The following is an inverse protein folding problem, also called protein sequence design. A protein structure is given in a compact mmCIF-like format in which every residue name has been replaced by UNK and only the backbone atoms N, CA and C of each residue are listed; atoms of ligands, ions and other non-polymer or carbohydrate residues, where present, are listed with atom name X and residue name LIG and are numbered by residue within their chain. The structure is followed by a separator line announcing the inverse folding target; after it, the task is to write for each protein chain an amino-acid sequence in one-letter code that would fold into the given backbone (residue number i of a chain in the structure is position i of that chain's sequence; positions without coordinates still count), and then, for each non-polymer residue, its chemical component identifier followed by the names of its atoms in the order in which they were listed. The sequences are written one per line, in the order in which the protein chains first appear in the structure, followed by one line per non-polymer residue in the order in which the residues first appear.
data_IF_786154598951
#
_entry.id   IF_786154598951
#
_cell.length_a   1.000
_cell.length_b   1.000
_cell.length_c   1.000
_cell.angle_alpha   90.00
_cell.angle_beta   90.00
_cell.angle_gamma   90.00
#
_symmetry.space_group_name_H-M   'P 1'
#
loop_
_entity.id
_entity.type
_entity.pdbx_description
1 polymer ?
#
# COMPACT_ATOMS: atom_id res chain seq x y z
N UNK A 1 3.93 -24.80 20.29
CA UNK A 1 4.98 -24.45 21.08
C UNK A 1 5.80 -23.32 20.26
N UNK A 2 5.70 -22.05 20.78
CA UNK A 2 6.28 -21.00 19.59
C UNK A 2 7.85 -21.31 19.05
N UNK A 3 7.30 -21.25 17.57
CA UNK A 3 8.44 -21.25 16.40
C UNK A 3 9.53 -20.05 17.38
N UNK A 4 10.46 -20.17 17.88
CA UNK A 4 11.39 -18.78 18.32
C UNK A 4 11.85 -18.33 17.22
N UNK A 5 11.36 -18.56 15.62
CA UNK A 5 11.86 -18.20 14.83
C UNK A 5 10.56 -16.93 13.52
N UNK A 6 9.43 -17.42 14.27
CA UNK A 6 8.33 -16.52 14.34
C UNK A 6 8.07 -15.49 13.93
N UNK A 7 8.42 -15.00 12.66
CA UNK A 7 8.20 -12.99 12.23
C UNK A 7 6.98 -12.43 12.07
N UNK A 8 6.85 -11.43 12.73
CA UNK A 8 5.70 -10.34 12.54
C UNK A 8 6.00 -9.29 11.81
N UNK A 9 4.88 -8.33 11.32
CA UNK A 9 5.27 -7.08 10.92
C UNK A 9 4.29 -6.29 9.92
N UNK A 10 4.04 -5.24 10.24
CA UNK A 10 3.24 -3.98 8.95
C UNK A 10 4.02 -4.10 7.62
N UNK A 11 3.06 -4.23 7.04
CA UNK A 11 4.47 -3.27 5.34
C UNK A 11 3.31 -2.91 4.99
N UNK A 12 3.41 -1.37 4.34
CA UNK A 12 2.92 -0.63 3.26
C UNK A 12 3.33 -0.88 2.36
N UNK A 13 1.97 -0.53 1.01
CA UNK A 13 2.60 -0.19 0.24
C UNK A 13 2.11 1.24 -0.88
N UNK A 14 3.47 2.10 -1.25
CA UNK A 14 3.36 3.10 -1.28
C UNK A 14 3.47 3.53 -2.94
N UNK A 15 3.30 4.63 -3.20
CA UNK A 15 3.91 4.78 -4.93
C UNK A 15 2.39 5.71 -5.62
N UNK A 16 2.49 6.19 -6.54
CA UNK A 16 1.29 7.45 -7.62
C UNK A 16 -0.02 6.20 -7.65
N UNK A 17 -0.82 6.88 -8.30
CA UNK A 17 -2.22 6.49 -8.59
C UNK A 17 -1.90 5.62 -9.66
N UNK A 18 -2.20 4.33 -9.17
CA UNK A 18 -2.96 2.97 -10.51
C UNK A 18 -1.35 2.65 -10.59
N UNK A 19 -0.35 2.63 -10.03
CA UNK A 19 1.12 1.84 -10.06
C UNK A 19 1.09 0.31 -9.94
N UNK A 20 0.01 0.14 -9.44
CA UNK A 20 -0.63 -1.40 -9.14
C UNK A 20 -0.33 -1.92 -7.86
N UNK A 21 -0.56 -1.26 -6.55
CA UNK A 21 -0.25 -1.56 -5.67
C UNK A 21 -1.26 -2.44 -4.93
N UNK A 22 -2.85 -1.93 -5.19
CA UNK A 22 -3.82 -3.22 -5.04
C UNK A 22 -3.99 -4.82 -5.26
N UNK A 23 -3.78 -4.20 -6.80
CA UNK A 23 -3.24 -5.51 -7.31
C UNK A 23 -2.53 -6.30 -7.05
N UNK A 24 -0.93 -5.55 -6.62
CA UNK A 24 0.15 -6.78 -5.78
C UNK A 24 0.18 -6.90 -4.07
N UNK A 25 -1.66 -6.36 -3.84
CA UNK A 25 -1.52 -6.87 -2.55
C UNK A 25 -2.45 -7.84 -2.83
N UNK A 26 -3.48 -8.37 -3.39
CA UNK A 26 -4.28 -8.95 -3.75
C UNK A 26 -3.94 -10.43 -3.97
N UNK A 27 -2.57 -10.05 -5.21
CA UNK A 27 -1.58 -11.23 -5.48
C UNK A 27 -1.24 -12.00 -4.02
N UNK A 28 -0.38 -11.08 -3.74
CA UNK A 28 0.23 -11.27 -2.07
C UNK A 28 -0.77 -12.28 -0.73
N UNK A 29 -1.82 -11.76 -1.22
CA UNK A 29 -2.65 -11.88 -0.02
C UNK A 29 -3.82 -13.39 -0.52
N UNK A 30 -3.50 -13.50 -2.13
CA UNK A 30 -3.97 -14.97 -2.52
C UNK A 30 -5.40 -14.70 -2.82
N UNK A 31 -6.06 -13.71 -1.80
CA UNK A 31 -7.62 -13.52 -1.88
C UNK A 31 -7.81 -11.85 -2.84
N UNK A 32 -9.14 -11.97 -3.21
CA UNK A 32 -9.17 -10.17 -3.68
C UNK A 32 -10.00 -9.31 -2.76
N UNK A 33 -8.85 -9.18 -1.97
CA UNK A 33 -9.87 -7.55 -0.98
C UNK A 33 -9.31 -6.47 -1.11
N UNK A 34 -9.13 -6.25 -2.03
CA UNK A 34 -8.65 -4.42 -2.20
C UNK A 34 -9.48 -4.09 -3.78
N UNK A 35 -10.02 -3.43 -3.90
CA UNK A 35 -10.75 -2.68 -4.90
C UNK A 35 -9.63 -2.56 -6.18
N UNK A 36 -9.70 -3.52 -6.89
CA UNK A 36 -8.52 -2.71 -7.84
C UNK A 36 -9.54 -2.45 -9.12
N UNK A 37 -9.25 -0.81 -9.76
CA UNK A 37 -9.80 -0.39 -11.12
C UNK A 37 -8.69 0.34 -11.88
N UNK A 38 -8.87 0.66 -13.31
CA UNK A 38 -8.07 1.43 -14.01
C UNK A 38 -8.53 2.85 -13.48
N UNK A 39 -9.28 3.45 -13.06
CA UNK A 39 -9.38 4.90 -12.82
C UNK A 39 -8.91 5.53 -11.71
N UNK A 40 -8.34 6.24 -11.80
CA UNK A 40 -7.55 6.66 -10.56
C UNK A 40 -8.22 6.83 -9.07
N UNK A 41 -7.87 6.79 -7.55
CA UNK A 41 -8.84 7.10 -6.39
C UNK A 41 -9.65 6.04 -6.42
N UNK A 42 -9.15 5.06 -6.99
CA UNK A 42 -10.29 3.99 -6.44
C UNK A 42 -9.96 3.22 -5.10
N UNK A 43 -8.86 3.46 -3.80
CA UNK A 43 -8.91 2.93 -2.68
C UNK A 43 -8.93 4.29 -1.88
N UNK A 44 -9.66 4.49 -1.14
CA UNK A 44 -10.10 5.65 -0.48
C UNK A 44 -10.11 5.58 0.86
N UNK A 45 -9.89 4.27 1.72
CA UNK A 45 -9.73 3.97 2.79
C UNK A 45 -8.56 2.87 3.03
N UNK A 46 -7.53 3.23 4.13
CA UNK A 46 -6.16 1.83 3.90
C UNK A 46 -6.92 0.41 4.19
N UNK A 47 -6.88 -0.68 3.38
CA UNK A 47 -7.14 -2.09 3.19
C UNK A 47 -6.18 -2.69 4.39
N UNK A 48 -6.15 -3.42 5.47
CA UNK A 48 -5.20 -4.43 5.00
C UNK A 48 -5.43 -5.76 4.98
N UNK A 49 -4.40 -6.53 4.38
CA UNK A 49 -4.41 -7.90 4.07
C UNK A 49 -3.24 -8.61 4.70
N UNK A 50 -4.11 -9.82 5.34
CA UNK A 50 -3.21 -10.61 6.37
C UNK A 50 -2.50 -11.72 5.76
N UNK A 51 -1.12 -11.98 5.70
CA UNK A 51 -0.82 -13.29 5.06
C UNK A 51 -0.37 -13.62 6.44
N UNK A 52 -0.66 -15.18 6.34
CA UNK A 52 -0.12 -15.78 7.34
C UNK A 52 0.24 -17.05 6.85
N UNK A 53 1.61 -17.34 7.31
CA UNK A 53 2.41 -18.70 7.06
C UNK A 53 2.81 -19.41 8.45
N UNK A 54 3.48 -20.83 8.08
CA UNK A 54 3.92 -21.17 9.50
C UNK A 54 5.17 -20.90 10.28
N UNK A 55 5.76 -19.91 9.36
CA UNK A 55 7.00 -19.08 9.93
C UNK A 55 6.96 -17.44 10.09
N UNK A 56 5.94 -16.96 9.55
CA UNK A 56 5.68 -15.16 9.77
C UNK A 56 4.23 -15.14 9.49
N UNK A 57 3.69 -13.83 9.98
CA UNK A 57 2.72 -12.97 9.31
C UNK A 57 2.95 -11.71 9.14
N UNK A 58 2.53 -11.45 7.85
CA UNK A 58 2.39 -9.81 7.46
C UNK A 58 1.15 -8.98 7.21
N UNK A 59 1.04 -8.06 7.88
CA UNK A 59 -0.43 -7.39 7.47
C UNK A 59 0.00 -5.71 6.44
N UNK A 60 -0.11 -6.89 5.39
CA UNK A 60 -0.07 -5.23 4.23
C UNK A 60 -0.83 -4.37 4.24
N UNK A 61 -0.31 -3.06 4.22
CA UNK A 61 -1.49 -1.99 4.33
C UNK A 61 -1.56 -1.15 2.91
N UNK A 62 -2.33 -1.58 2.19
CA UNK A 62 -2.73 -1.16 1.04
C UNK A 62 -3.40 0.69 1.33
N UNK A 63 -2.58 1.67 0.42
CA UNK A 63 -2.83 2.83 0.86
C UNK A 63 -3.24 3.91 -0.49
N UNK A 64 -4.03 4.79 -0.42
CA UNK A 64 -4.04 5.80 -1.47
C UNK A 64 -3.07 6.06 -2.23
N UNK A 65 -2.86 6.38 -3.37
CA UNK A 65 -1.94 6.44 -4.20
C UNK A 65 -1.77 8.41 -3.96
N UNK A 66 -0.24 9.01 -3.68
CA UNK A 66 0.32 9.59 -3.57
C UNK A 66 -0.40 10.58 -4.52
N UNK A 67 -1.37 11.88 -3.56
CA UNK A 67 -1.36 12.97 -4.84
C UNK A 67 -1.21 14.21 -3.93
N UNK A 68 -1.02 15.48 -4.88
CA UNK A 68 -1.23 16.55 -4.41
C UNK A 68 -2.61 17.21 -4.42
N UNK A 69 -2.97 17.22 -2.74
CA UNK A 69 -4.68 17.26 -3.04
C UNK A 69 -4.82 19.44 -3.58
N UNK A 70 -6.21 18.41 -4.44
CA UNK A 70 -6.83 19.93 -4.75
C UNK A 70 -8.19 20.30 -4.34
N UNK A 71 -8.62 19.54 -3.11
CA UNK A 71 -10.14 19.27 -2.93
C UNK A 71 -10.54 18.38 -1.80
N UNK A 72 -11.36 18.87 -1.04
CA UNK A 72 -11.16 18.25 0.86
C UNK A 72 -11.31 16.82 0.95
N UNK A 73 -11.62 15.98 -0.17
CA UNK A 73 -11.93 14.47 0.02
C UNK A 73 -9.98 13.96 -0.64
N UNK A 74 -9.64 14.68 -1.13
CA UNK A 74 -8.50 14.30 -1.49
C UNK A 74 -6.92 14.88 -0.12
N UNK A 75 -7.35 16.13 0.73
CA UNK A 75 -6.97 15.86 1.79
C UNK A 75 -6.71 14.87 2.58
N UNK A 76 -8.23 14.74 2.77
CA UNK A 76 -8.48 13.42 3.50
C UNK A 76 -7.67 12.14 3.19
N UNK A 77 -7.60 12.22 1.71
CA UNK A 77 -6.71 10.96 1.26
C UNK A 77 -5.12 11.08 1.86
N UNK A 78 -4.66 12.31 1.66
CA UNK A 78 -3.71 12.39 1.79
C UNK A 78 -3.49 12.48 3.44
N UNK A 79 -3.79 12.86 4.31
CA UNK A 79 -3.65 12.60 5.62
C UNK A 79 -3.64 10.69 6.02
N UNK A 80 -4.30 10.05 5.11
CA UNK A 80 -4.64 8.57 5.20
C UNK A 80 -3.51 8.21 4.86
N UNK A 81 -2.87 8.45 3.75
CA UNK A 81 -1.53 8.12 2.99
C UNK A 81 -0.27 8.59 4.27
N UNK A 82 -0.28 9.82 4.77
CA UNK A 82 0.94 10.61 5.33
C UNK A 82 0.53 9.29 6.95
N UNK A 83 -0.39 9.12 7.42
CA UNK A 83 -0.55 8.23 8.45
C UNK A 83 -0.08 6.36 8.49
N UNK A 84 -0.52 6.09 6.92
CA UNK A 84 0.07 5.18 6.50
C UNK A 84 1.49 3.84 6.36
N UNK A 85 2.43 5.03 6.77
CA UNK A 85 3.48 5.03 6.98
C UNK A 85 4.37 5.09 8.31
N UNK A 86 3.75 5.52 9.06
CA UNK A 86 4.04 6.08 10.62
C UNK A 86 4.93 4.75 11.73
N UNK A 87 3.96 3.78 11.47
CA UNK A 87 4.19 2.72 12.39
C UNK A 87 4.16 1.72 11.57
N UNK A 88 5.04 1.31 10.75
CA UNK A 88 5.37 -0.04 9.62
C UNK A 88 6.49 -0.42 9.85
N UNK A 89 6.66 -1.57 9.72
CA UNK A 89 8.11 -2.13 10.20
C UNK A 89 9.03 -2.32 8.56
N UNK A 90 8.19 -1.77 7.27
CA UNK A 90 8.78 -1.92 6.04
C UNK A 90 7.96 -0.88 4.66
N UNK A 91 8.49 -0.50 4.30
CA UNK A 91 7.45 0.41 3.18
C UNK A 91 7.76 -0.22 1.58
N UNK A 92 7.02 -0.88 0.98
CA UNK A 92 6.88 -1.38 -0.28
C UNK A 92 6.99 0.20 -1.20
N UNK A 93 8.04 0.67 -1.89
CA UNK A 93 7.75 1.64 -2.70
C UNK A 93 7.11 0.92 -4.75
N UNK A 94 6.08 1.64 -5.02
CA UNK A 94 5.78 0.97 -6.07
C UNK A 94 5.46 1.99 -7.24
N UNK A 95 6.50 1.77 -8.11
CA UNK A 95 6.34 2.75 -9.36
C UNK A 95 5.82 1.57 -10.90
N UNK A 96 5.96 2.93 -12.09
CA UNK A 96 5.55 2.27 -12.93
C UNK A 96 7.37 1.85 -14.07
N UNK A 97 7.70 0.55 -14.51
CA UNK A 97 9.04 0.09 -15.14
C UNK A 97 9.01 1.06 -16.14
N UNK A 98 8.47 1.57 -16.73
CA UNK A 98 8.76 2.70 -18.08
C UNK A 98 9.16 4.15 -17.88
N UNK A 99 8.52 4.22 -16.70
CA UNK A 99 8.71 6.04 -16.59
C UNK A 99 9.30 6.31 -15.05
N UNK A 100 9.71 5.73 -14.27
CA UNK A 100 10.77 5.19 -13.60
C UNK A 100 12.15 6.24 -13.62
N UNK A 101 12.59 7.51 -12.49
CA UNK A 101 11.81 7.57 -11.55
C UNK A 101 11.65 9.55 -12.79
N UNK A 102 10.00 9.33 -12.70
CA UNK A 102 9.59 10.92 -12.80
C UNK A 102 9.67 11.93 -11.74
N UNK A 103 9.68 13.04 -11.89
CA UNK A 103 9.40 14.23 -10.55
C UNK A 103 8.48 13.74 -9.52
N UNK A 104 7.30 13.15 -9.76
CA UNK A 104 6.37 12.94 -9.55
C UNK A 104 6.82 11.74 -8.57
N UNK A 105 7.61 10.49 -8.86
CA UNK A 105 7.60 9.74 -7.84
C UNK A 105 8.83 10.19 -6.77
N UNK A 106 9.44 11.43 -7.45
CA UNK A 106 10.17 11.82 -6.22
C UNK A 106 10.11 12.88 -5.17
N UNK A 107 8.62 12.94 -5.33
CA UNK A 107 7.74 13.70 -4.51
C UNK A 107 6.94 12.96 -3.54
N UNK A 108 6.58 11.55 -3.94
CA UNK A 108 6.16 10.03 -3.06
C UNK A 108 7.47 9.79 -1.73
#
# INVERSE_FOLDING_TARGET
MDNPQFRSGFVTILGKPNTGKSTLMNRLIGEKLSITSPKPQTTRYNIKGILNRDDCQIVFIDTPGYLKPRYKLQEKMQDLWSESYKDVDLILFMSDIISFPTDYDLEV
#
